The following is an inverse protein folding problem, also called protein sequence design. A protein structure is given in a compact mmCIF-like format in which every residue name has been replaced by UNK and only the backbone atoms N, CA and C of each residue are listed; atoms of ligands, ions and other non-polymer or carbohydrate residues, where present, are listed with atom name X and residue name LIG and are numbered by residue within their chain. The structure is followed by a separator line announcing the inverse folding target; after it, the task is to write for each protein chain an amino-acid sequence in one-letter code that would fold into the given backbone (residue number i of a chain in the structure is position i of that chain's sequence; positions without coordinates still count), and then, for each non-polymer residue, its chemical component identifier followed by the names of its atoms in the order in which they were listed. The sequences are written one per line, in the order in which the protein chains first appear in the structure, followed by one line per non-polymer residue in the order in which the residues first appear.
data_IF_334400223498
#
_entry.id   IF_334400223498
#
_cell.length_a   1.000
_cell.length_b   1.000
_cell.length_c   1.000
_cell.angle_alpha   90.00
_cell.angle_beta   90.00
_cell.angle_gamma   90.00
#
_symmetry.space_group_name_H-M   'P 1'
#
loop_
_entity.id
_entity.type
_entity.pdbx_description
1 polymer ?
#
# COMPACT_ATOMS: atom_id res chain seq x y z
N UNK A 1 -17.97 -23.16 -7.05
CA UNK A 1 -17.48 -21.59 -7.45
C UNK A 1 -16.43 -21.54 -7.07
N UNK A 2 -15.47 -20.69 -8.10
CA UNK A 2 -13.94 -20.50 -8.27
C UNK A 2 -13.26 -19.40 -7.59
N UNK A 3 -12.20 -18.91 -7.17
CA UNK A 3 -11.65 -17.88 -6.52
C UNK A 3 -10.45 -17.46 -7.11
N UNK A 4 -10.05 -16.39 -7.78
CA UNK A 4 -9.09 -15.98 -8.51
C UNK A 4 -8.61 -14.91 -7.73
N UNK A 5 -6.96 -14.83 -7.13
CA UNK A 5 -6.12 -13.73 -6.31
C UNK A 5 -5.56 -12.75 -7.69
N UNK A 6 -5.38 -11.61 -7.47
CA UNK A 6 -4.45 -10.20 -8.43
C UNK A 6 -3.25 -11.06 -8.09
N UNK A 7 -2.64 -10.69 -9.36
CA UNK A 7 -1.08 -10.50 -9.52
C UNK A 7 -0.32 -9.35 -10.03
N UNK A 8 0.56 -8.97 -10.37
CA UNK A 8 1.14 -7.65 -10.82
C UNK A 8 1.81 -7.87 -11.90
N UNK A 9 1.76 -7.21 -13.25
CA UNK A 9 2.70 -7.04 -14.06
C UNK A 9 3.95 -6.14 -12.98
N UNK A 10 5.36 -6.42 -13.59
CA UNK A 10 6.72 -5.76 -13.35
C UNK A 10 6.97 -4.96 -13.71
N UNK A 11 7.87 -3.72 -13.43
CA UNK A 11 7.69 -2.88 -14.44
C UNK A 11 9.78 -3.35 -15.11
N UNK A 12 10.21 -2.67 -16.10
CA UNK A 12 11.21 -2.82 -16.98
C UNK A 12 12.66 -3.27 -15.57
N UNK A 13 12.57 -3.39 -14.68
CA UNK A 13 13.64 -3.08 -13.21
C UNK A 13 13.23 -3.94 -12.14
N UNK A 14 12.23 -3.11 -11.34
CA UNK A 14 11.79 -3.54 -10.35
C UNK A 14 10.12 -3.91 -10.17
N UNK A 15 9.87 -4.94 -9.49
CA UNK A 15 8.43 -5.14 -8.93
C UNK A 15 8.38 -4.48 -7.74
N UNK A 16 6.81 -3.74 -6.77
CA UNK A 16 7.04 -4.05 -5.66
C UNK A 16 6.15 -4.78 -4.54
N UNK A 17 6.84 -5.65 -3.83
CA UNK A 17 6.30 -6.45 -2.91
C UNK A 17 5.22 -6.38 -2.07
N UNK A 18 4.83 -4.79 -1.73
CA UNK A 18 3.52 -4.40 -1.30
C UNK A 18 2.52 -4.37 -1.91
N UNK A 19 2.25 -5.31 -3.41
CA UNK A 19 1.34 -5.31 -4.13
C UNK A 19 1.00 -6.80 -3.59
N UNK A 20 2.07 -7.61 -3.31
CA UNK A 20 1.36 -8.80 -3.43
C UNK A 20 1.19 -8.85 -1.44
N UNK A 21 1.47 -7.57 -0.97
CA UNK A 21 0.82 -7.67 0.29
C UNK A 21 -0.69 -7.71 0.99
N UNK A 22 -0.98 -6.78 -0.10
CA UNK A 22 -2.39 -6.62 -0.55
C UNK A 22 -3.42 -7.72 -1.24
N UNK A 23 -2.66 -8.70 -2.21
CA UNK A 23 -2.90 -9.99 -2.31
C UNK A 23 -3.09 -10.43 -0.99
N UNK A 24 -2.37 -11.10 -0.30
CA UNK A 24 -2.13 -11.69 0.62
C UNK A 24 -3.37 -11.35 1.88
N UNK A 25 -3.91 -10.03 1.79
CA UNK A 25 -5.17 -9.35 2.56
C UNK A 25 -5.81 -10.24 1.68
N UNK A 26 -5.97 -10.55 0.54
CA UNK A 26 -7.47 -10.60 0.52
C UNK A 26 -7.29 -12.35 0.06
N UNK A 27 -5.99 -13.24 0.03
CA UNK A 27 -5.66 -14.38 -0.06
C UNK A 27 -6.44 -15.24 1.58
N UNK A 28 -6.30 -14.24 2.41
CA UNK A 28 -6.75 -14.74 3.65
C UNK A 28 -8.41 -15.21 3.90
N UNK A 29 -8.98 -14.60 3.23
CA UNK A 29 -10.53 -14.88 2.86
C UNK A 29 -11.07 -15.92 1.92
N UNK A 30 -9.97 -16.12 0.84
CA UNK A 30 -10.31 -17.48 -0.09
C UNK A 30 -10.38 -18.59 0.84
N UNK A 31 -11.20 -19.33 0.31
CA UNK A 31 -11.37 -21.08 0.57
C UNK A 31 -10.70 -21.82 -0.45
N UNK A 32 -9.88 -21.40 -1.40
CA UNK A 32 -8.77 -21.87 -2.32
C UNK A 32 -8.40 -20.86 -2.91
N UNK A 33 -7.64 -20.60 -3.44
CA UNK A 33 -6.90 -20.06 -4.63
C UNK A 33 -6.92 -21.15 -6.25
N UNK A 34 -7.64 -20.42 -7.29
CA UNK A 34 -8.13 -21.49 -8.20
C UNK A 34 -6.76 -20.76 -9.90
N UNK A 35 -7.26 -19.78 -9.48
CA UNK A 35 -6.46 -18.86 -10.38
C UNK A 35 -5.76 -17.43 -9.95
N UNK A 36 -4.32 -17.28 -10.99
CA UNK A 36 -3.98 -15.87 -10.62
C UNK A 36 -4.41 -15.32 -11.75
N UNK A 37 -5.13 -13.69 -11.27
CA UNK A 37 -5.02 -12.64 -12.47
C UNK A 37 -4.13 -11.74 -12.36
N UNK A 38 -3.53 -11.28 -13.82
CA UNK A 38 -2.84 -10.07 -13.78
C UNK A 38 -3.95 -8.87 -13.88
N UNK A 39 -3.51 -7.92 -12.77
CA UNK A 39 -4.72 -6.30 -12.51
C UNK A 39 -4.34 -6.00 -13.87
N UNK A 40 -3.32 -5.83 -14.38
CA UNK A 40 -3.36 -4.84 -15.58
C UNK A 40 -4.21 -5.43 -16.73
N UNK A 41 -4.55 -7.25 -16.58
CA UNK A 41 -5.29 -7.72 -17.77
C UNK A 41 -6.72 -8.36 -17.37
N UNK A 42 -7.35 -7.90 -16.32
CA UNK A 42 -8.57 -8.33 -15.92
C UNK A 42 -9.67 -8.16 -17.04
N UNK A 43 -9.74 -7.47 -18.25
CA UNK A 43 -10.74 -7.86 -19.26
C UNK A 43 -9.99 -8.90 -20.23
N UNK A 44 -9.06 -9.87 -20.00
CA UNK A 44 -8.78 -10.35 -20.75
C UNK A 44 -8.78 -12.16 -19.97
N UNK A 45 -9.36 -11.96 -18.95
CA UNK A 45 -9.47 -13.62 -18.55
C UNK A 45 -10.53 -14.14 -18.85
N UNK A 46 -9.84 -15.90 -19.40
CA UNK A 46 -11.02 -16.74 -19.94
C UNK A 46 -11.18 -17.81 -19.29
N UNK A 47 -10.80 -17.74 -18.35
CA UNK A 47 -11.22 -18.81 -16.98
C UNK A 47 -12.63 -19.34 -17.14
N UNK A 48 -12.94 -19.76 -16.15
CA UNK A 48 -14.21 -20.46 -15.24
C UNK A 48 -15.19 -19.16 -14.30
N UNK A 49 -16.27 -19.26 -14.35
CA UNK A 49 -16.59 -18.13 -13.53
C UNK A 49 -15.90 -18.20 -11.86
N UNK A 50 -15.11 -17.28 -11.99
CA UNK A 50 -14.59 -16.77 -10.52
C UNK A 50 -14.82 -15.99 -9.71
N UNK A 51 -14.71 -15.90 -8.26
CA UNK A 51 -14.95 -14.57 -7.13
C UNK A 51 -13.79 -13.99 -7.12
N UNK A 52 -13.88 -12.77 -7.55
CA UNK A 52 -12.01 -12.14 -6.91
C UNK A 52 -12.21 -10.64 -5.87
N UNK A 53 -11.64 -10.72 -4.95
CA UNK A 53 -11.91 -9.32 -3.98
C UNK A 53 -10.72 -8.25 -4.90
N UNK A 54 -11.26 -7.11 -5.59
CA UNK A 54 -10.54 -6.16 -6.78
C UNK A 54 -10.11 -4.68 -5.28
N UNK A 55 -8.78 -4.91 -4.89
CA UNK A 55 -8.14 -4.20 -3.42
C UNK A 55 -7.13 -3.48 -4.31
N UNK A 56 -6.79 -2.55 -4.09
CA UNK A 56 -5.79 -1.50 -4.26
C UNK A 56 -5.85 -0.60 -5.61
N UNK A 57 -4.30 -0.21 -6.07
CA UNK A 57 -4.22 0.44 -6.98
C UNK A 57 -4.36 -0.01 -8.38
N UNK A 58 -5.54 0.32 -9.22
CA UNK A 58 -6.18 -0.72 -10.31
C UNK A 58 -5.45 -0.34 -11.59
N UNK A 59 -4.50 0.47 -12.54
CA UNK A 59 -3.81 0.10 -13.44
C UNK A 59 -3.61 1.03 -14.06
N UNK A 60 -2.24 0.94 -14.50
CA UNK A 60 -1.17 1.20 -15.28
C UNK A 60 -1.66 1.26 -16.70
N UNK A 61 -2.44 0.32 -17.19
CA UNK A 61 -3.15 -0.16 -18.76
C UNK A 61 -5.01 0.34 -18.30
N UNK A 62 -5.23 1.66 -18.08
CA UNK A 62 -6.49 1.77 -18.10
C UNK A 62 -7.51 1.56 -19.70
N UNK A 63 -7.18 0.73 -20.52
CA UNK A 63 -7.51 0.71 -21.33
C UNK A 63 -8.41 -0.86 -21.13
N UNK A 64 -7.68 -1.93 -20.43
CA UNK A 64 -8.05 -3.31 -20.32
C UNK A 64 -8.29 -3.71 -18.74
N UNK A 65 -8.83 -2.52 -18.21
CA UNK A 65 -9.07 -2.62 -16.20
C UNK A 65 -10.48 -3.23 -16.52
N UNK A 66 -11.19 -2.83 -16.97
CA UNK A 66 -12.48 -3.13 -16.95
C UNK A 66 -13.01 -4.79 -17.26
N UNK A 67 -13.22 -5.40 -16.09
CA UNK A 67 -12.68 -6.99 -15.56
C UNK A 67 -13.53 -8.06 -16.71
N UNK A 68 -13.34 -9.11 -17.09
CA UNK A 68 -14.45 -10.12 -17.78
C UNK A 68 -15.22 -10.52 -17.38
N UNK A 69 -16.55 -10.78 -18.08
CA UNK A 69 -17.82 -11.11 -17.23
C UNK A 69 -17.78 -12.35 -16.40
N UNK A 70 -16.79 -13.33 -16.71
CA UNK A 70 -16.74 -14.33 -15.72
C UNK A 70 -15.89 -14.13 -14.41
N UNK A 71 -15.24 -13.10 -14.50
CA UNK A 71 -15.02 -12.40 -13.14
C UNK A 71 -15.89 -11.88 -12.65
N UNK A 72 -16.08 -12.69 -10.79
CA UNK A 72 -17.39 -12.01 -10.38
C UNK A 72 -16.54 -11.06 -8.53
N UNK A 73 -16.75 -9.76 -9.13
CA UNK A 73 -15.42 -8.89 -8.63
C UNK A 73 -16.39 -8.74 -7.25
N UNK A 74 -15.79 -8.20 -6.41
CA UNK A 74 -16.33 -7.26 -4.98
C UNK A 74 -14.98 -6.53 -5.11
N UNK A 75 -15.61 -5.05 -5.68
CA UNK A 75 -14.79 -3.53 -5.10
C UNK A 75 -14.86 -3.45 -3.72
N UNK A 76 -13.37 -3.61 -3.11
CA UNK A 76 -13.42 -2.71 -1.51
C UNK A 76 -11.46 -1.71 -1.70
N UNK A 77 -11.66 -0.92 -1.27
CA UNK A 77 -10.21 -0.12 -1.19
C UNK A 77 -9.54 0.26 -2.57
N UNK A 78 -10.85 0.40 -3.42
CA UNK A 78 -10.52 0.85 -5.02
C UNK A 78 -9.99 2.50 -4.74
N UNK A 79 -8.58 2.62 -5.15
CA UNK A 79 -8.24 3.75 -5.31
C UNK A 79 -7.76 4.21 -7.02
N UNK A 80 -8.46 5.38 -7.39
CA UNK A 80 -8.85 5.45 -8.80
C UNK A 80 -7.60 6.75 -8.77
N UNK A 81 -6.15 6.66 -9.50
CA UNK A 81 -5.13 7.85 -9.65
C UNK A 81 -5.92 8.87 -10.66
N UNK A 82 -6.02 9.90 -10.28
CA UNK A 82 -6.39 11.39 -11.26
C UNK A 82 -5.32 10.98 -12.57
N UNK A 83 -4.35 10.49 -12.48
CA UNK A 83 -3.79 10.62 -13.96
C UNK A 83 -4.17 9.50 -15.13
N UNK A 84 -4.95 8.52 -14.21
CA UNK A 84 -5.98 7.29 -14.98
C UNK A 84 -7.39 7.19 -15.10
N UNK A 85 -7.84 8.16 -14.25
CA UNK A 85 -9.43 8.69 -13.85
C UNK A 85 -10.03 9.24 -14.91
N UNK A 86 -9.41 10.02 -16.36
CA UNK A 86 -10.53 10.12 -17.36
C UNK A 86 -10.43 8.99 -18.28
N UNK A 87 -9.37 7.99 -18.48
CA UNK A 87 -9.24 6.68 -19.13
C UNK A 87 -10.19 5.90 -18.28
N UNK A 88 -10.11 5.79 -17.14
CA UNK A 88 -10.53 4.67 -17.02
C UNK A 88 -12.44 4.94 -16.29
N UNK A 89 -12.48 5.83 -16.29
CA UNK A 89 -14.21 6.53 -15.96
C UNK A 89 -14.59 6.63 -17.64
N UNK A 90 -14.25 6.67 -18.53
CA UNK A 90 -14.75 6.09 -19.42
C UNK A 90 -16.33 5.87 -19.67
N UNK A 91 -17.17 6.19 -20.11
CA UNK A 91 -18.66 5.25 -20.59
C UNK A 91 -18.56 3.79 -20.19
N UNK A 92 -17.80 2.99 -20.49
CA UNK A 92 -17.54 1.68 -20.51
C UNK A 92 -17.64 1.78 -18.84
N UNK A 93 -16.14 2.02 -18.81
CA UNK A 93 -15.84 2.18 -17.04
C UNK A 93 -17.15 2.28 -16.06
N UNK A 94 -17.61 3.29 -15.90
CA UNK A 94 -19.07 4.12 -15.72
C UNK A 94 -19.75 3.14 -15.68
N UNK A 95 -20.16 2.55 -16.58
CA UNK A 95 -21.32 1.35 -17.07
C UNK A 95 -21.18 0.44 -16.44
N UNK A 96 -19.97 -0.39 -16.46
CA UNK A 96 -19.16 -1.51 -15.01
C UNK A 96 -19.24 -1.06 -13.82
N UNK A 97 -18.45 0.01 -13.21
CA UNK A 97 -19.02 -0.02 -11.85
C UNK A 97 -20.35 0.46 -11.61
N UNK A 98 -21.11 0.76 -12.17
CA UNK A 98 -22.66 0.99 -12.24
C UNK A 98 -23.57 -0.43 -11.77
N UNK A 99 -22.49 -1.79 -12.65
CA UNK A 99 -23.46 -2.55 -12.81
C UNK A 99 -23.31 -2.91 -11.07
N UNK A 100 -21.76 -2.77 -10.60
CA UNK A 100 -21.30 -3.36 -9.31
C UNK A 100 -20.82 -2.42 -8.21
N UNK A 101 -22.22 -1.35 -7.86
CA UNK A 101 -22.69 -0.48 -7.06
C UNK A 101 -23.40 -1.25 -5.75
N UNK A 102 -22.96 -0.61 -4.70
CA UNK A 102 -21.64 0.25 -4.37
C UNK A 102 -20.00 0.09 -4.46
N UNK A 103 -19.55 0.63 -4.61
CA UNK A 103 -18.13 0.96 -4.66
C UNK A 103 -17.27 1.20 -3.38
N UNK A 104 -16.76 0.00 -2.95
CA UNK A 104 -15.78 0.48 -1.78
C UNK A 104 -14.69 0.88 -2.13
N UNK A 105 -14.56 2.03 -1.46
CA UNK A 105 -13.00 2.94 -1.90
C UNK A 105 -11.91 3.02 -1.07
N UNK A 106 -11.20 3.29 -1.70
CA UNK A 106 -9.83 3.47 -0.02
C UNK A 106 -9.80 4.52 0.63
N UNK A 107 -10.08 5.65 -0.01
CA UNK A 107 -9.75 7.13 -0.27
C UNK A 107 -11.07 7.80 -0.42
N UNK A 108 -10.77 8.92 0.15
CA UNK A 108 -12.51 9.79 0.16
C UNK A 108 -11.83 10.54 -1.23
N UNK A 109 -11.20 10.85 -1.58
CA UNK A 109 -10.78 11.24 -3.19
C UNK A 109 -11.69 10.55 -4.33
N UNK A 110 -11.54 9.70 -4.50
CA UNK A 110 -11.76 8.09 -5.16
C UNK A 110 -13.65 7.89 -5.06
N UNK A 111 -14.20 8.33 -3.57
CA UNK A 111 -15.47 8.27 -3.52
C UNK A 111 -16.20 9.31 -3.89
N UNK A 112 -15.41 10.38 -3.81
CA UNK A 112 -16.18 12.10 -4.48
C UNK A 112 -15.81 11.94 -5.88
N UNK A 113 -15.12 11.17 -6.25
CA UNK A 113 -14.59 11.58 -8.20
C UNK A 113 -15.55 9.85 -8.22
N UNK A 114 -16.36 9.42 -7.81
CA UNK A 114 -16.97 8.18 -8.72
C UNK A 114 -18.59 8.95 -8.37
N UNK A 115 -18.25 9.38 -6.86
CA UNK A 115 -19.60 9.70 -6.93
C UNK A 115 -20.59 11.42 -7.83
N UNK A 116 -19.09 11.82 -8.07
CA UNK A 116 -19.12 12.67 -9.35
C UNK A 116 -19.94 12.06 -10.50
N UNK A 117 -19.60 10.72 -10.96
CA UNK A 117 -20.01 10.44 -12.12
C UNK A 117 -21.61 9.59 -11.76
N UNK A 118 -22.13 9.57 -10.82
CA UNK A 118 -23.17 9.18 -10.15
C UNK A 118 -22.92 7.36 -9.85
N UNK A 119 -21.86 7.07 -9.81
CA UNK A 119 -21.63 6.12 -9.21
C UNK A 119 -21.79 6.28 -7.63
N UNK A 120 -22.68 4.99 -6.92
CA UNK A 120 -22.77 4.72 -5.21
C UNK A 120 -20.97 4.30 -5.34
N UNK A 121 -20.46 5.55 -4.01
CA UNK A 121 -19.21 5.01 -3.77
C UNK A 121 -19.28 4.71 -1.88
N UNK A 122 -18.16 4.04 -1.11
CA UNK A 122 -18.50 4.61 -0.13
C UNK A 122 -16.92 4.28 0.62
N UNK A 123 -16.50 5.13 1.76
CA UNK A 123 -14.80 5.15 2.20
C UNK A 123 -15.17 3.44 2.65
N UNK A 124 -13.93 2.75 2.26
CA UNK A 124 -13.67 1.55 2.99
C UNK A 124 -12.05 1.07 3.51
N UNK A 125 -11.00 2.40 3.35
CA UNK A 125 -9.86 2.14 3.99
C UNK A 125 -9.55 1.35 3.13
N UNK A 126 -8.16 0.48 3.44
CA UNK A 126 -7.58 -0.62 2.69
C UNK A 126 -7.70 -2.18 3.31
N UNK A 127 -7.62 -3.02 2.19
CA UNK A 127 -8.10 -4.06 2.78
C UNK A 127 -6.81 -4.73 3.56
N UNK A 128 -5.75 -4.27 3.41
CA UNK A 128 -4.31 -4.51 4.46
C UNK A 128 -4.34 -4.32 5.82
N UNK A 129 -5.53 -3.56 6.29
CA UNK A 129 -6.20 -3.39 7.55
C UNK A 129 -6.64 -4.94 8.57
N UNK A 130 -6.75 -5.67 7.71
CA UNK A 130 -7.60 -7.02 8.12
C UNK A 130 -6.61 -8.23 8.23
N UNK A 131 -5.20 -7.59 8.43
CA UNK A 131 -4.10 -8.81 8.17
C UNK A 131 -3.60 -9.29 9.86
N UNK A 132 -4.72 -9.36 10.72
CA UNK A 132 -4.53 -9.64 11.75
C UNK A 132 -4.22 -10.93 12.13
N UNK A 133 -4.76 -11.85 11.04
CA UNK A 133 -4.56 -13.14 11.21
C UNK A 133 -2.89 -14.05 10.81
N UNK A 134 -1.96 -12.72 10.44
CA UNK A 134 -0.33 -13.13 10.39
C UNK A 134 0.18 -12.19 11.59
N UNK A 135 -0.75 -11.81 12.37
CA UNK A 135 -0.49 -11.24 14.36
C UNK A 135 0.25 -12.33 14.84
N UNK A 136 1.54 -12.73 15.74
CA UNK A 136 2.35 -13.43 16.39
C UNK A 136 1.62 -12.81 17.83
N UNK A 137 0.34 -13.13 17.80
CA UNK A 137 -0.36 -13.09 19.25
C UNK A 137 0.09 -13.46 20.51
N UNK A 138 1.13 -14.51 20.74
CA UNK A 138 1.92 -14.95 21.86
C UNK A 138 3.68 -14.61 21.93
N UNK A 139 3.58 -13.87 20.89
CA UNK A 139 5.58 -13.41 21.19
C UNK A 139 5.44 -12.17 21.40
N UNK A 140 6.19 -11.98 22.58
CA UNK A 140 7.23 -10.76 22.75
C UNK A 140 7.84 -10.41 21.71
N UNK A 141 7.63 -9.08 21.40
CA UNK A 141 8.66 -8.75 20.18
C UNK A 141 9.67 -8.37 19.92
N UNK A 142 10.93 -9.23 19.01
CA UNK A 142 12.19 -9.61 19.09
C UNK A 142 12.82 -8.57 19.22
N UNK A 143 12.29 -7.30 19.74
CA UNK A 143 13.33 -6.40 20.06
C UNK A 143 13.99 -5.53 18.57
N UNK A 144 13.49 -5.82 17.58
CA UNK A 144 13.86 -5.32 16.20
C UNK A 144 13.40 -4.34 15.80
N UNK A 145 14.17 -2.94 15.58
CA UNK A 145 13.29 -1.25 14.97
C UNK A 145 13.53 -2.30 12.87
N UNK A 146 12.56 -1.95 12.37
CA UNK A 146 12.70 -1.87 11.00
C UNK A 146 12.59 -0.75 10.15
N UNK A 147 13.68 -0.11 9.26
CA UNK A 147 13.43 1.12 8.66
C UNK A 147 12.88 0.41 7.40
N UNK A 148 11.90 0.50 6.82
CA UNK A 148 11.70 -0.08 5.47
C UNK A 148 11.17 1.10 4.19
N UNK A 149 12.05 1.47 3.29
CA UNK A 149 11.84 2.55 2.23
C UNK A 149 11.73 4.12 2.87
N UNK A 150 12.42 4.43 3.91
CA UNK A 150 11.84 5.89 4.51
C UNK A 150 11.85 7.26 3.35
N UNK A 151 11.00 8.15 3.70
CA UNK A 151 10.87 9.28 3.04
C UNK A 151 11.39 8.65 1.11
N UNK A 152 10.47 7.57 0.58
CA UNK A 152 10.29 6.87 -0.58
C UNK A 152 10.14 8.17 -1.98
N UNK A 153 9.53 9.41 -1.41
CA UNK A 153 8.85 10.31 -2.31
C UNK A 153 10.45 11.15 -2.57
N UNK A 154 11.59 11.35 -1.79
CA UNK A 154 12.32 12.03 -1.96
C UNK A 154 13.46 11.11 -3.05
N UNK A 155 14.38 11.96 -3.76
CA UNK A 155 15.43 11.49 -4.90
C UNK A 155 16.73 10.25 -3.92
N UNK A 156 16.49 9.33 -4.88
CA UNK A 156 17.73 7.95 -3.95
C UNK A 156 18.69 7.74 -5.17
N UNK A 157 19.42 7.47 -5.15
CA UNK A 157 21.04 7.19 -5.90
C UNK A 157 20.49 6.33 -7.09
N UNK A 158 19.72 5.28 -6.70
CA UNK A 158 19.31 3.78 -7.85
C UNK A 158 18.19 4.55 -8.75
N UNK A 159 17.66 5.99 -8.38
CA UNK A 159 16.59 6.38 -9.45
C UNK A 159 17.04 7.22 -10.54
N UNK A 160 18.37 7.82 -9.46
CA UNK A 160 18.94 9.06 -10.33
C UNK A 160 19.98 8.13 -11.57
N UNK A 161 20.69 7.28 -11.03
CA UNK A 161 22.25 7.37 -11.96
C UNK A 161 21.63 5.60 -12.66
N UNK A 162 19.87 5.62 -13.24
CA UNK A 162 19.34 4.29 -13.88
C UNK A 162 19.82 4.58 -15.33
N UNK A 163 20.03 5.86 -16.33
CA UNK A 163 20.67 6.43 -17.35
C UNK A 163 20.95 7.72 -17.67
N UNK A 164 21.80 7.96 -18.58
CA UNK A 164 22.78 9.13 -18.71
C UNK A 164 21.58 10.22 -18.98
N UNK A 165 19.97 10.46 -19.29
CA UNK A 165 19.19 11.01 -19.16
C UNK A 165 18.43 11.23 -18.15
N UNK A 166 18.27 10.18 -16.77
CA UNK A 166 17.88 10.20 -15.73
C UNK A 166 19.09 11.06 -14.81
N UNK A 167 20.07 10.69 -15.56
CA UNK A 167 21.75 11.79 -14.84
C UNK A 167 21.64 13.12 -15.27
N UNK A 168 21.38 13.70 -16.07
CA UNK A 168 21.16 14.90 -16.90
C UNK A 168 19.97 15.70 -16.06
N UNK A 169 18.65 15.17 -16.04
CA UNK A 169 17.64 15.48 -15.19
C UNK A 169 17.45 15.63 -13.74
N UNK A 170 18.67 14.73 -13.25
CA UNK A 170 18.62 15.03 -11.75
C UNK A 170 19.85 15.97 -11.63
N UNK A 171 21.15 16.31 -12.08
CA UNK A 171 21.67 17.38 -12.54
C UNK A 171 20.81 18.38 -12.30
N UNK A 172 19.71 18.72 -13.27
CA UNK A 172 19.15 19.87 -13.71
C UNK A 172 17.98 20.20 -12.60
N UNK A 173 17.39 19.23 -11.54
CA UNK A 173 16.38 19.68 -10.59
C UNK A 173 17.48 19.55 -9.70
N UNK A 174 18.70 19.62 -9.61
CA UNK A 174 19.43 19.59 -8.08
C UNK A 174 19.08 18.32 -7.20
N UNK A 175 18.84 17.03 -7.89
CA UNK A 175 18.36 16.22 -6.76
C UNK A 175 19.55 15.13 -6.53
N UNK A 176 20.98 15.64 -7.41
CA UNK A 176 22.03 15.28 -6.59
C UNK A 176 22.65 15.64 -5.16
N UNK A 177 21.90 17.11 -4.97
CA UNK A 177 22.97 17.81 -3.42
C UNK A 177 21.59 17.05 -2.53
N UNK A 178 20.48 16.55 -3.00
CA UNK A 178 19.36 16.42 -1.94
C UNK A 178 19.89 14.38 -1.35
N UNK A 179 20.17 13.87 -2.17
CA UNK A 179 20.26 12.73 -2.43
C UNK A 179 21.23 12.56 -0.58
N UNK A 180 21.41 13.14 0.47
CA UNK A 180 21.92 13.06 1.85
C UNK A 180 20.88 14.12 2.58
N UNK A 181 19.43 14.47 2.29
CA UNK A 181 18.51 14.96 2.68
C UNK A 181 18.00 13.71 3.58
N UNK A 182 17.73 12.95 3.03
CA UNK A 182 17.55 11.57 3.40
C UNK A 182 18.25 11.38 4.74
N UNK A 183 19.13 11.24 4.94
CA UNK A 183 20.24 10.62 6.17
C UNK A 183 20.02 12.16 6.93
N UNK A 184 20.17 13.23 6.08
CA UNK A 184 19.99 14.44 7.17
C UNK A 184 18.47 14.64 8.30
N UNK A 185 17.41 14.60 7.21
CA UNK A 185 16.24 14.14 8.45
C UNK A 185 15.93 13.14 9.26
N UNK A 186 16.66 11.45 8.43
CA UNK A 186 16.21 10.67 9.24
C UNK A 186 17.67 10.71 10.77
N UNK A 187 18.74 11.74 10.71
CA UNK A 187 19.37 12.02 11.74
C UNK A 187 18.81 13.17 12.52
N UNK A 188 18.01 13.82 12.46
CA UNK A 188 17.04 15.27 12.75
C UNK A 188 16.27 14.35 13.59
N UNK A 189 15.55 13.38 13.39
CA UNK A 189 14.41 12.44 13.81
C UNK A 189 15.16 11.45 15.04
N UNK A 190 15.78 10.88 14.59
CA UNK A 190 16.34 9.50 15.30
C UNK A 190 17.51 9.79 15.82
N UNK A 191 17.95 9.03 16.85
CA UNK A 191 18.70 8.63 17.95
C UNK A 191 19.90 8.08 16.90
N UNK A 192 21.37 8.61 17.15
CA UNK A 192 22.22 7.65 16.09
C UNK A 192 22.26 6.09 16.51
N UNK A 193 21.70 5.48 17.98
CA UNK A 193 21.74 4.29 18.27
C UNK A 193 20.88 3.14 17.66
N UNK A 194 19.59 4.09 17.60
CA UNK A 194 18.55 4.01 16.27
C UNK A 194 18.79 3.39 15.03
N UNK A 195 19.26 4.80 14.49
CA UNK A 195 20.11 4.15 13.23
C UNK A 195 20.66 3.11 13.00
N UNK A 196 21.18 3.07 13.66
CA UNK A 196 22.87 2.12 13.40
C UNK A 196 22.32 0.65 13.71
N UNK A 197 21.33 0.23 14.84
CA UNK A 197 21.33 -0.94 14.82
C UNK A 197 19.70 -1.39 14.11
N UNK A 198 19.11 -0.63 13.37
CA UNK A 198 17.87 -0.93 12.41
C UNK A 198 18.10 -1.51 11.87
N UNK A 199 17.30 -2.42 11.33
CA UNK A 199 16.99 -3.20 10.22
C UNK A 199 16.74 -3.08 8.77
N UNK A 200 17.28 -2.44 7.80
CA UNK A 200 16.76 -1.39 6.97
C UNK A 200 16.00 -2.62 5.63
N UNK A 201 14.68 -2.62 4.93
CA UNK A 201 14.47 -3.33 4.24
C UNK A 201 13.80 -2.18 3.13
N UNK A 202 13.96 -2.90 1.75
CA UNK A 202 13.78 -2.24 0.60
C UNK A 202 12.05 -3.06 -0.49
N UNK A 203 11.11 -2.76 -0.36
CA UNK A 203 10.01 -3.62 -0.96
C UNK A 203 10.05 -3.01 -2.89
N UNK A 204 10.99 -2.69 -3.45
CA UNK A 204 11.49 -3.03 -4.58
C UNK A 204 12.08 -4.13 -4.55
N UNK A 205 11.59 -5.20 -5.61
CA UNK A 205 12.64 -6.11 -5.83
C UNK A 205 12.74 -6.08 -6.96
N UNK A 206 13.89 -6.70 -7.76
CA UNK A 206 14.52 -7.02 -9.08
C UNK A 206 13.48 -7.65 -9.77
N UNK A 207 13.05 -7.20 -10.93
CA UNK A 207 11.97 -7.79 -12.39
C UNK A 207 12.47 -8.94 -12.38
N UNK A 208 11.75 -10.08 -12.83
CA UNK A 208 12.50 -11.22 -13.69
C UNK A 208 13.05 -12.48 -12.91
N UNK A 209 12.92 -12.07 -11.45
CA UNK A 209 14.13 -12.75 -10.73
C UNK A 209 12.99 -13.62 -9.77
N UNK A 210 11.98 -13.61 -9.77
CA UNK A 210 11.28 -14.51 -8.88
C UNK A 210 9.93 -15.15 -9.61
N UNK A 211 9.22 -16.18 -9.01
CA UNK A 211 7.73 -16.77 -9.85
C UNK A 211 6.82 -16.33 -9.00
N UNK A 212 5.76 -16.27 -9.15
CA UNK A 212 4.25 -15.85 -8.37
C UNK A 212 4.51 -16.56 -6.96
N UNK A 213 4.71 -17.71 -6.97
CA UNK A 213 4.96 -18.63 -5.73
C UNK A 213 5.69 -17.70 -4.49
N UNK A 214 7.07 -17.58 -5.45
CA UNK A 214 8.08 -17.09 -4.77
C UNK A 214 7.55 -15.47 -3.83
N UNK A 215 7.35 -14.77 -4.60
CA UNK A 215 6.74 -13.53 -4.59
C UNK A 215 5.75 -13.27 -3.14
N UNK A 216 4.45 -14.62 -3.27
CA UNK A 216 3.97 -14.85 -2.49
C UNK A 216 4.80 -15.26 -0.99
N UNK A 217 5.17 -16.01 -0.77
CA UNK A 217 6.68 -16.19 0.12
C UNK A 217 7.21 -15.31 0.59
N UNK A 218 7.75 -14.23 -0.48
CA UNK A 218 8.50 -13.34 0.61
C UNK A 218 7.20 -11.86 0.95
N UNK A 219 6.43 -11.46 0.47
CA UNK A 219 5.51 -11.10 1.27
C UNK A 219 5.04 -11.38 2.36
N UNK A 220 4.59 -12.97 2.76
CA UNK A 220 4.31 -13.77 3.68
C UNK A 220 5.47 -13.43 4.90
N UNK A 221 6.53 -13.57 4.61
CA UNK A 221 7.89 -13.18 4.85
C UNK A 221 8.34 -12.18 5.43
N UNK A 222 7.87 -11.35 4.82
CA UNK A 222 7.94 -9.15 5.47
C UNK A 222 6.26 -9.35 5.99
N UNK A 223 5.45 -9.84 6.44
CA UNK A 223 4.46 -9.69 7.62
C UNK A 223 4.86 -10.26 8.84
N UNK A 224 5.47 -11.96 8.72
CA UNK A 224 6.45 -12.36 10.20
C UNK A 224 7.19 -11.12 10.43
N UNK A 225 8.35 -10.66 10.08
CA UNK A 225 9.04 -9.54 10.25
C UNK A 225 8.30 -8.87 11.02
N UNK A 226 7.49 -7.84 10.44
CA UNK A 226 6.54 -7.16 10.67
C UNK A 226 6.20 -7.57 11.91
N UNK A 227 5.56 -8.44 11.97
CA UNK A 227 4.59 -8.84 12.90
C UNK A 227 5.53 -9.60 14.43
N UNK A 228 6.39 -9.48 14.81
CA UNK A 228 7.16 -9.87 16.00
C UNK A 228 8.18 -8.26 15.81
N UNK A 229 8.19 -7.01 15.33
CA UNK A 229 8.69 -6.16 15.47
C UNK A 229 8.46 -5.54 16.24
N UNK A 230 9.86 -4.70 17.19
CA UNK A 230 9.11 -3.80 18.29
C UNK A 230 8.51 -2.19 17.74
N UNK A 231 9.29 -1.90 16.47
CA UNK A 231 8.70 -0.93 15.72
C UNK A 231 8.91 -0.84 14.36
N UNK A 232 7.89 -0.42 13.34
CA UNK A 232 8.11 0.21 11.79
C UNK A 232 7.91 1.62 12.08
N UNK A 233 9.02 1.83 10.83
CA UNK A 233 9.27 3.17 10.86
C UNK A 233 9.27 2.85 8.56
N UNK A 234 8.13 3.55 7.98
CA UNK A 234 8.21 3.52 6.97
C UNK A 234 7.05 5.10 6.43
N UNK A 235 7.68 5.10 4.96
CA UNK A 235 6.69 5.96 3.74
C UNK A 235 5.98 5.25 3.23
N UNK A 236 5.63 3.84 3.25
CA UNK A 236 5.07 3.09 2.16
C UNK A 236 3.82 2.77 3.01
N UNK A 237 2.72 3.28 2.46
CA UNK A 237 1.68 3.23 3.02
C UNK A 237 0.73 1.22 3.34
N UNK A 238 1.74 0.60 2.32
CA UNK A 238 1.10 -0.95 2.14
C UNK A 238 2.61 -1.74 3.21
N UNK A 239 3.05 -1.04 3.89
CA UNK A 239 3.94 -1.85 5.33
C UNK A 239 3.16 -0.82 6.34
N UNK A 240 3.05 0.45 6.49
CA UNK A 240 2.31 1.16 7.62
C UNK A 240 1.17 0.20 7.83
N UNK A 241 0.19 0.36 7.36
CA UNK A 241 -1.43 -0.40 7.25
C UNK A 241 -0.99 -1.93 7.87
N UNK A 242 -0.87 -2.60 7.22
CA UNK A 242 0.02 -3.86 8.00
C UNK A 242 0.22 -3.70 9.58
N UNK A 243 1.35 -3.50 9.76
CA UNK A 243 1.42 -3.02 10.73
C UNK A 243 0.62 -2.92 11.81
N UNK A 244 -0.45 -1.53 11.81
CA UNK A 244 -1.90 -1.47 12.32
C UNK A 244 -2.60 -2.91 12.63
N UNK A 245 -2.50 -3.48 11.67
CA UNK A 245 -3.92 -4.95 11.72
C UNK A 245 -2.63 -5.85 12.68
N UNK A 246 -1.19 -5.94 12.90
CA UNK A 246 -0.48 -7.25 13.13
C UNK A 246 -0.34 -6.55 14.92
N UNK A 247 -0.72 -5.34 15.03
CA UNK A 247 -0.39 -4.39 16.80
C UNK A 247 0.71 -4.01 16.40
N UNK A 248 1.36 -4.05 15.45
CA UNK A 248 3.16 -4.00 15.65
C UNK A 248 3.00 -2.37 15.78
N UNK A 249 3.82 -1.35 16.83
CA UNK A 249 4.32 -0.03 16.22
C UNK A 249 4.62 0.63 15.03
N UNK A 250 3.94 1.37 14.71
CA UNK A 250 4.39 2.16 13.43
C UNK A 250 4.64 3.45 13.41
N UNK A 251 5.89 4.08 12.89
CA UNK A 251 5.69 5.69 12.15
C UNK A 251 5.36 5.82 10.84
N UNK A 252 4.75 6.41 10.53
CA UNK A 252 5.04 6.52 9.15
C UNK A 252 4.92 8.15 9.21
N UNK A 253 6.70 8.01 8.04
CA UNK A 253 7.50 9.22 7.37
C UNK A 253 6.89 9.86 6.40
N UNK A 254 5.84 11.05 6.52
CA UNK A 254 5.04 11.88 5.29
C UNK A 254 5.86 12.86 4.80
N UNK A 255 6.57 12.22 3.03
CA UNK A 255 7.49 13.47 2.49
C UNK A 255 6.83 13.73 1.55
N UNK A 256 5.74 13.67 1.63
CA UNK A 256 5.15 13.67 -0.37
C UNK A 256 4.89 15.73 -0.32
N UNK A 257 5.27 15.76 -1.23
CA UNK A 257 5.05 17.14 -1.83
C UNK A 257 4.42 17.65 -2.76
N UNK A 258 3.68 16.17 -3.46
CA UNK A 258 2.67 16.66 -5.13
C UNK A 258 1.17 16.00 -4.54
N UNK A 259 0.50 16.83 -4.74
CA UNK A 259 -1.19 16.65 -4.53
C UNK A 259 -1.40 14.90 -5.11
N UNK A 260 -1.01 14.59 -5.97
CA UNK A 260 -1.06 13.06 -6.53
C UNK A 260 -0.64 12.05 -5.49
N UNK A 261 0.43 11.97 -4.96
CA UNK A 261 0.49 11.14 -3.88
C UNK A 261 0.12 11.46 -2.57
N UNK A 262 -0.49 12.46 -2.23
CA UNK A 262 -1.35 12.91 -1.19
C UNK A 262 -3.06 12.91 -1.15
N UNK A 263 -3.65 12.59 -2.24
CA UNK A 263 -4.78 12.28 -2.36
C UNK A 263 -5.09 10.87 -1.96
N UNK A 264 -4.15 10.00 -2.16
CA UNK A 264 -4.42 8.47 -1.59
C UNK A 264 -4.33 8.10 -0.24
N UNK A 265 -4.08 9.37 0.69
CA UNK A 265 -3.88 9.34 1.69
C UNK A 265 -5.10 10.05 2.46
N UNK A 266 -6.25 10.21 1.70
CA UNK A 266 -7.54 10.90 2.71
C UNK A 266 -8.04 10.26 2.81
N UNK A 267 -8.30 10.47 4.59
CA UNK A 267 -8.80 9.12 5.45
C UNK A 267 -8.03 8.27 6.20
N UNK A 268 -6.96 7.76 5.59
CA UNK A 268 -6.05 7.19 5.87
C UNK A 268 -5.12 7.68 6.90
N UNK A 269 -4.24 9.05 6.13
CA UNK A 269 -3.48 9.18 7.41
C UNK A 269 -3.70 9.55 9.06
N UNK A 270 -4.88 10.01 9.66
CA UNK A 270 -5.03 9.85 10.79
C UNK A 270 -4.91 8.81 11.73
N UNK A 271 -5.01 7.53 10.27
CA UNK A 271 -4.73 6.57 11.55
C UNK A 271 -3.11 6.44 12.29
N UNK A 272 -2.28 7.09 11.64
CA UNK A 272 -0.52 7.05 12.11
C UNK A 272 -0.37 7.71 12.95
N UNK A 273 0.33 7.51 13.77
CA UNK A 273 1.62 8.18 14.52
C UNK A 273 2.36 8.99 13.03
N UNK A 274 2.41 9.80 12.69
CA UNK A 274 3.05 10.61 11.64
C UNK A 274 4.14 11.66 12.09
N UNK A 275 5.01 11.65 11.19
CA UNK A 275 5.90 12.54 11.03
C UNK A 275 6.09 13.08 9.75
N UNK A 276 5.75 14.45 9.83
CA UNK A 276 5.42 15.45 8.45
C UNK A 276 6.93 15.89 8.00
N UNK A 277 7.54 15.78 7.36
CA UNK A 277 9.02 16.11 6.30
C UNK A 277 8.87 16.89 5.17
N UNK A 278 9.34 18.17 5.28
CA UNK A 278 8.84 19.44 4.13
C UNK A 278 10.28 19.43 3.77
N UNK A 279 10.76 18.85 2.54
CA UNK A 279 12.54 18.82 2.18
C UNK A 279 12.69 20.23 1.92
N UNK A 280 11.56 21.24 1.48
CA UNK A 280 12.01 22.35 1.14
C UNK A 280 11.91 23.51 2.22
N UNK A 281 11.09 23.71 2.98
CA UNK A 281 11.29 24.09 4.30
C UNK A 281 12.44 23.63 5.57
N UNK A 282 12.74 21.88 5.47
CA UNK A 282 13.23 21.88 6.36
C UNK A 282 12.60 21.35 7.69
N UNK A 283 10.97 21.89 7.51
CA UNK A 283 10.29 21.55 8.64
C UNK A 283 10.25 20.56 8.65
N UNK A 284 10.08 19.56 10.37
CA UNK A 284 9.74 18.53 10.63
C UNK A 284 8.30 18.71 11.92
N UNK A 285 7.30 18.02 11.60
CA UNK A 285 6.18 18.00 12.57
C UNK A 285 5.71 16.76 12.99
N UNK A 286 5.40 16.00 14.43
CA UNK A 286 4.48 15.36 14.61
C UNK A 286 3.16 15.37 15.24
N UNK A 287 2.24 14.48 14.92
CA UNK A 287 1.07 14.70 15.06
C UNK A 287 0.52 13.61 16.34
N UNK A 288 1.96 13.35 17.34
CA UNK A 288 2.10 12.73 17.98
C UNK A 288 3.08 13.36 19.15
N UNK A 289 3.19 13.33 20.44
CA UNK A 289 4.46 13.93 21.46
C UNK A 289 5.50 13.20 21.17
N UNK A 290 6.18 14.03 20.63
CA UNK A 290 7.96 13.71 20.75
C UNK A 290 8.78 14.64 20.75
N UNK A 291 9.46 14.15 21.81
CA UNK A 291 10.62 15.12 22.70
C UNK A 291 12.53 14.63 22.45
N UNK A 292 12.71 15.61 21.80
CA UNK A 292 13.92 15.61 20.91
C UNK A 292 14.03 14.66 20.40
N UNK A 293 15.00 13.64 19.76
CA UNK A 293 15.27 12.37 18.85
C UNK A 293 14.76 11.61 19.89
N UNK A 294 13.81 10.54 18.69
CA UNK A 294 13.26 9.02 18.88
C UNK A 294 14.50 8.48 18.94
N UNK A 295 14.72 7.55 20.18
CA UNK A 295 15.30 6.57 20.16
C UNK A 295 14.59 5.24 20.29
N UNK A 296 15.33 4.14 20.84
CA UNK A 296 14.93 2.73 20.78
C UNK A 296 14.44 2.35 21.78
N UNK A 297 14.07 3.39 23.04
CA UNK A 297 13.20 3.06 24.11
C UNK A 297 11.72 3.94 23.90
N UNK A 298 11.69 4.10 23.11
CA UNK A 298 10.39 4.96 22.28
C UNK A 298 9.05 3.42 23.01
N UNK A 299 7.93 3.75 23.77
CA UNK A 299 7.21 3.42 23.78
C UNK A 299 5.81 3.75 22.85
N UNK A 300 5.38 3.05 21.80
CA UNK A 300 4.32 3.74 21.19
C UNK A 300 3.36 2.29 20.87
N UNK A 301 1.64 3.23 21.14
CA UNK A 301 0.82 2.86 20.77
C UNK A 301 0.22 2.97 19.83
N UNK A 302 0.29 2.14 18.69
CA UNK A 302 -1.00 2.91 17.45
C UNK A 302 -2.08 3.05 18.13
N UNK A 303 -2.81 4.07 17.23
CA UNK A 303 -4.19 4.80 17.31
C UNK A 303 -5.35 3.41 17.07
N UNK A 304 -6.51 3.09 18.09
CA UNK A 304 -7.35 2.74 18.10
C UNK A 304 -8.15 2.42 16.33
N UNK A 305 -8.40 3.61 15.86
CA UNK A 305 -9.53 4.11 14.82
C UNK A 305 -9.42 3.37 13.08
N UNK A 306 -8.54 2.51 13.53
CA UNK A 306 -8.65 1.41 12.18
C UNK A 306 -9.25 0.35 12.62
N UNK A 307 -9.49 -0.06 13.57
CA UNK A 307 -10.57 -1.37 13.92
C UNK A 307 -11.70 -1.27 13.68
N UNK A 308 -12.78 -0.37 13.01
CA UNK A 308 -13.90 -0.11 12.91
C UNK A 308 -13.81 -0.53 10.95
N UNK A 309 -12.84 0.17 10.41
CA UNK A 309 -12.55 0.12 9.20
C UNK A 309 -11.97 -1.35 8.75
N UNK A 310 -11.17 -1.90 9.68
CA UNK A 310 -11.06 -3.34 9.49
C UNK A 310 -11.72 -4.52 9.50
N UNK A 311 -12.83 -4.42 10.47
CA UNK A 311 -13.74 -4.96 10.92
C UNK A 311 -15.03 -4.99 10.03
N UNK A 312 -15.83 -3.58 9.08
CA UNK A 312 -16.63 -3.73 8.31
C UNK A 312 -15.73 -4.22 7.10
N UNK A 313 -14.73 -4.40 6.85
CA UNK A 313 -14.09 -4.51 5.64
C UNK A 313 -13.99 -6.30 5.90
N UNK A 314 -13.23 -6.83 6.77
CA UNK A 314 -13.93 -8.69 7.04
C UNK A 314 -15.35 -8.52 6.74
N UNK A 315 -16.58 -7.77 7.65
CA UNK A 315 -17.45 -8.62 7.37
C UNK A 315 -18.33 -8.81 6.17
N UNK A 316 -17.64 -7.12 4.94
CA UNK A 316 -18.05 -7.26 3.43
C UNK A 316 -17.58 -8.15 3.04
N UNK A 317 -16.29 -8.74 2.83
CA UNK A 317 -15.32 -9.41 2.02
C UNK A 317 -15.84 -10.76 2.64
N UNK A 318 -16.30 -10.95 3.75
CA UNK A 318 -16.53 -12.87 4.42
C UNK A 318 -18.23 -12.68 3.76
N UNK A 319 -19.05 -11.76 3.93
CA UNK A 319 -20.36 -12.20 2.90
C UNK A 319 -20.21 -12.35 1.56
N UNK A 320 -19.28 -11.65 1.07
CA UNK A 320 -19.14 -11.99 -0.48
C UNK A 320 -18.66 -12.86 -0.74
N UNK A 321 -17.76 -13.82 -0.12
CA UNK A 321 -17.02 -15.04 -0.35
C UNK A 321 -17.98 -16.13 -0.13
N UNK A 322 -19.44 -16.18 1.01
CA UNK A 322 -19.91 -17.17 1.51
C UNK A 322 -21.46 -16.99 0.48
N UNK A 323 -21.77 -16.29 0.14
CA UNK A 323 -22.68 -16.06 -0.53
C UNK A 323 -22.55 -16.95 -2.18
N UNK A 324 -23.70 -18.02 -2.09
CA UNK A 324 -23.08 -18.67 -3.45
C UNK A 324 -24.30 -18.23 -4.41
N UNK A 325 -24.11 -16.96 -4.18
CA UNK A 325 -24.94 -16.10 -6.01
C UNK A 325 -24.07 -16.33 -6.81
#
# INVERSE_FOLDING_TARGET
MKYSIMTYAEGDRWFNIGDYVQSLAAKQFLPQVDSYVNRECLGQYTGEPSKIILNGWFTHHPETWVPADNLIPLFVSLHINSSAASRMLSDKGVAYLKKHEPIGCRDHYTVRLLESKGIKAYFTGCLTLTLDSYAKKESNNDGKIYIVDPLYGFPNKDRIFTNTKSLIKGIIKGDILAMNSINEFMQNIFSKNLLDNAEYIKQELPSKSYTEDEKFKLAEGLLEKYSTAKLVITSRIHCALPCLALGTPVIYLKGFEKEFDACRMEGLSELFHTINVNRKTKEISANFPVSGLIDENINLINKPDYLTLANDLKETVSSFINNDS
#
